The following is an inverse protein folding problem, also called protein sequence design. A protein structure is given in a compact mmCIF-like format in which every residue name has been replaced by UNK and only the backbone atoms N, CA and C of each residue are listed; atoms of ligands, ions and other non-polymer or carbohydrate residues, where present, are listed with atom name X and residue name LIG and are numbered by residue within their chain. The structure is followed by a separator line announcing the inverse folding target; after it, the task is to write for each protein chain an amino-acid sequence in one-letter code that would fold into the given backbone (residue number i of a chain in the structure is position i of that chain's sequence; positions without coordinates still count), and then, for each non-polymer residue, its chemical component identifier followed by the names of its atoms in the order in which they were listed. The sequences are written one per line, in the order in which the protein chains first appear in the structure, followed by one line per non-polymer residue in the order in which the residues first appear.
data_IF_315829916365
#
_entry.id   IF_315829916365
#
_cell.length_a   1.000
_cell.length_b   1.000
_cell.length_c   1.000
_cell.angle_alpha   90.00
_cell.angle_beta   90.00
_cell.angle_gamma   90.00
#
_symmetry.space_group_name_H-M   'P 1'
#
loop_
_entity.id
_entity.type
_entity.pdbx_description
1 polymer ?
#
# COMPACT_ATOMS: atom_id res chain seq x y z
N UNK A 1 0.80 -42.11 -4.75
CA UNK A 1 1.92 -41.94 -3.93
C UNK A 1 1.73 -40.16 -3.92
N UNK A 2 0.58 -39.29 -3.28
CA UNK A 2 0.81 -37.86 -3.41
C UNK A 2 0.66 -37.80 -2.21
N UNK A 3 0.78 -38.20 -1.17
CA UNK A 3 0.98 -37.03 0.44
C UNK A 3 2.65 -37.50 0.91
N UNK A 4 3.08 -36.36 -0.02
CA UNK A 4 4.19 -35.97 1.28
C UNK A 4 4.45 -34.85 2.04
N UNK A 5 4.17 -35.13 3.25
CA UNK A 5 4.36 -34.20 4.08
C UNK A 5 4.30 -32.77 4.21
N UNK A 6 3.98 -31.74 3.85
CA UNK A 6 4.17 -30.32 3.47
C UNK A 6 4.48 -29.92 5.50
N UNK A 7 5.85 -30.49 5.46
CA UNK A 7 6.64 -29.82 6.83
C UNK A 7 7.27 -28.55 6.86
N UNK A 8 6.21 -27.71 7.28
CA UNK A 8 6.50 -26.30 7.21
C UNK A 8 7.69 -26.53 8.63
N UNK A 9 8.99 -26.10 8.09
CA UNK A 9 10.32 -26.03 8.86
C UNK A 9 10.30 -24.87 9.50
N UNK A 10 11.06 -25.21 10.78
CA UNK A 10 10.68 -23.35 11.13
C UNK A 10 11.99 -22.86 10.76
N UNK A 11 12.76 -23.20 9.73
CA UNK A 11 13.56 -22.44 9.22
C UNK A 11 12.89 -21.81 8.00
N UNK A 12 11.63 -22.46 7.24
CA UNK A 12 11.03 -21.41 6.60
C UNK A 12 10.15 -20.44 7.42
N UNK A 13 9.90 -20.39 8.20
CA UNK A 13 9.47 -19.51 9.29
C UNK A 13 11.08 -18.56 9.52
N UNK A 14 11.78 -18.53 9.86
CA UNK A 14 12.99 -17.61 10.26
C UNK A 14 13.77 -17.32 9.23
N UNK A 15 14.28 -16.33 8.68
CA UNK A 15 15.25 -15.98 7.89
C UNK A 15 16.70 -16.46 8.60
N UNK A 16 18.28 -16.98 7.84
CA UNK A 16 18.81 -17.43 8.61
C UNK A 16 19.72 -16.61 9.46
N UNK A 17 19.65 -15.63 9.39
CA UNK A 17 19.74 -14.05 10.31
C UNK A 17 18.77 -13.38 11.27
N UNK A 18 17.63 -14.01 11.14
CA UNK A 18 16.29 -13.48 11.84
C UNK A 18 16.66 -14.10 13.40
N UNK A 19 15.94 -13.22 14.18
CA UNK A 19 15.94 -13.66 15.76
C UNK A 19 15.18 -15.49 15.57
N UNK A 20 15.72 -15.98 16.71
CA UNK A 20 15.34 -17.41 16.66
C UNK A 20 13.89 -17.62 17.45
N UNK A 21 12.73 -18.83 17.56
CA UNK A 21 11.52 -18.31 18.28
C UNK A 21 11.98 -18.49 19.56
N UNK A 22 12.95 -19.17 20.26
CA UNK A 22 12.90 -19.40 21.45
C UNK A 22 14.11 -18.18 21.83
N UNK A 23 13.98 -17.00 21.84
CA UNK A 23 14.61 -16.09 23.02
C UNK A 23 13.41 -15.19 23.77
N UNK A 24 13.88 -14.82 24.87
CA UNK A 24 13.49 -14.23 26.21
C UNK A 24 12.23 -13.08 25.79
N UNK A 25 12.50 -12.41 24.50
CA UNK A 25 11.45 -11.56 23.78
C UNK A 25 10.98 -12.13 22.31
N UNK A 26 9.31 -12.24 22.19
CA UNK A 26 9.29 -12.95 21.11
C UNK A 26 9.29 -12.31 19.67
N UNK A 27 9.15 -12.53 18.69
CA UNK A 27 9.27 -11.53 17.64
C UNK A 27 8.54 -10.79 16.88
N UNK A 28 7.16 -11.55 17.56
CA UNK A 28 5.89 -10.65 17.04
C UNK A 28 5.96 -9.62 18.00
N UNK A 29 6.00 -9.62 18.85
CA UNK A 29 6.70 -8.32 20.03
C UNK A 29 7.25 -7.27 19.66
N UNK A 30 8.41 -7.87 18.93
CA UNK A 30 9.82 -7.04 18.21
C UNK A 30 8.98 -6.16 16.97
N UNK A 31 8.12 -7.05 16.13
CA UNK A 31 7.79 -6.38 15.49
C UNK A 31 6.46 -5.41 15.68
N UNK A 32 6.00 -5.42 16.95
CA UNK A 32 4.45 -4.80 17.01
C UNK A 32 5.58 -3.28 17.95
N UNK A 33 6.62 -3.40 18.06
CA UNK A 33 6.94 -2.61 18.95
C UNK A 33 7.94 -1.64 17.88
N UNK A 34 8.46 -2.36 16.93
CA UNK A 34 8.90 -1.37 15.43
C UNK A 34 7.39 -0.70 15.09
N UNK A 35 6.59 -1.19 14.50
CA UNK A 35 5.07 -0.09 14.46
C UNK A 35 4.70 0.92 15.46
N UNK A 36 4.75 0.28 16.65
CA UNK A 36 4.15 1.82 17.86
C UNK A 36 5.70 2.41 17.53
N UNK A 37 6.72 2.13 17.90
CA UNK A 37 7.55 3.74 17.72
C UNK A 37 7.90 3.95 16.50
N UNK A 38 7.66 3.48 14.99
CA UNK A 38 7.23 4.37 14.12
C UNK A 38 5.83 5.45 14.02
N UNK A 39 5.06 5.22 14.67
CA UNK A 39 3.84 5.74 14.84
C UNK A 39 4.03 6.54 16.25
N UNK A 40 4.52 6.69 17.32
CA UNK A 40 5.03 7.41 18.28
C UNK A 40 5.91 8.78 17.75
N UNK A 41 7.07 8.44 16.54
CA UNK A 41 7.56 9.53 15.87
C UNK A 41 7.03 10.17 15.28
N UNK A 42 6.34 9.20 13.83
CA UNK A 42 4.97 10.21 13.14
C UNK A 42 4.59 11.15 14.18
N UNK A 43 3.18 11.05 15.42
CA UNK A 43 2.23 11.56 16.11
C UNK A 43 3.63 12.81 16.69
N UNK A 44 4.90 12.33 17.48
CA UNK A 44 5.30 13.35 18.25
C UNK A 44 5.36 14.72 17.11
N UNK A 45 6.09 14.16 15.62
CA UNK A 45 6.35 15.08 14.42
C UNK A 45 5.19 15.89 14.36
N UNK A 46 4.17 14.98 14.27
CA UNK A 46 2.76 16.29 13.69
C UNK A 46 2.96 17.03 15.00
N UNK A 47 2.84 16.39 15.90
CA UNK A 47 2.71 17.08 17.39
C UNK A 47 3.49 18.35 17.50
N UNK A 48 4.68 18.03 16.84
CA UNK A 48 5.93 19.15 16.97
C UNK A 48 6.00 20.46 16.05
N UNK A 49 4.88 20.04 14.89
CA UNK A 49 4.32 21.01 13.35
C UNK A 49 3.18 21.98 14.18
N UNK A 50 2.54 20.98 14.97
CA UNK A 50 1.35 22.20 15.80
C UNK A 50 1.71 22.81 16.21
N UNK A 51 2.63 22.32 17.20
CA UNK A 51 3.35 23.11 18.33
C UNK A 51 4.30 24.86 17.46
N UNK A 52 4.80 24.24 15.86
CA UNK A 52 5.20 25.66 15.43
C UNK A 52 4.06 26.63 15.06
N UNK A 53 2.78 25.32 14.44
CA UNK A 53 1.67 26.28 13.79
C UNK A 53 1.07 27.06 15.12
N UNK A 54 1.14 26.83 16.20
CA UNK A 54 0.65 27.40 17.63
C UNK A 54 1.59 28.88 18.04
N UNK A 55 2.74 28.95 17.29
CA UNK A 55 3.50 30.24 17.66
C UNK A 55 3.02 30.93 16.91
N UNK A 56 2.29 31.21 15.96
CA UNK A 56 1.42 32.13 15.06
C UNK A 56 2.62 32.33 13.94
N UNK A 57 3.72 31.97 13.91
CA UNK A 57 4.61 32.14 12.63
C UNK A 57 4.31 32.08 11.38
N UNK A 58 3.36 30.61 11.24
CA UNK A 58 2.60 30.76 10.11
C UNK A 58 0.89 30.83 9.62
N UNK A 59 0.63 32.33 10.68
CA UNK A 59 -0.47 32.61 10.58
C UNK A 59 -2.07 31.84 9.74
N UNK A 60 -2.92 32.47 9.65
CA UNK A 60 -3.65 31.65 8.92
C UNK A 60 -3.77 30.77 8.27
N UNK A 61 -2.92 30.78 7.40
CA UNK A 61 -2.34 29.76 6.55
C UNK A 61 -1.94 28.43 7.42
N UNK A 62 -1.21 28.54 8.13
CA UNK A 62 -0.99 27.34 9.38
C UNK A 62 -2.37 26.36 10.06
N UNK A 63 -2.88 27.40 10.25
CA UNK A 63 -4.36 26.46 10.77
C UNK A 63 -4.77 25.77 9.86
N UNK A 64 -5.24 26.48 8.73
CA UNK A 64 -6.33 26.20 7.93
C UNK A 64 -6.26 25.72 6.34
N UNK A 65 -4.96 25.52 6.58
CA UNK A 65 -4.38 24.78 5.38
C UNK A 65 -3.65 23.74 5.83
N UNK A 66 -2.50 23.58 6.56
CA UNK A 66 -1.27 22.94 6.99
C UNK A 66 -2.16 21.93 8.05
N UNK A 67 -2.58 22.35 8.85
CA UNK A 67 -2.74 21.42 10.17
C UNK A 67 -3.79 20.30 9.34
N UNK A 68 -4.80 20.46 8.83
CA UNK A 68 -5.75 19.93 8.62
C UNK A 68 -5.16 18.43 7.35
N UNK A 69 -4.43 19.14 6.26
CA UNK A 69 -3.20 18.39 5.68
C UNK A 69 -2.53 17.46 6.54
N UNK A 70 -1.78 18.18 7.13
CA UNK A 70 -0.68 17.05 8.38
C UNK A 70 -1.79 16.06 8.86
N UNK A 71 -2.66 16.43 9.65
CA UNK A 71 -3.60 15.49 10.11
C UNK A 71 -4.13 14.35 9.09
N UNK A 72 -4.75 14.94 8.28
CA UNK A 72 -5.28 14.27 6.90
C UNK A 72 -4.70 13.14 6.70
N UNK A 73 -3.14 13.23 6.29
CA UNK A 73 -2.63 12.96 5.33
C UNK A 73 -1.09 12.18 7.00
N UNK A 74 -2.05 11.35 7.74
CA UNK A 74 -1.10 11.27 8.70
C UNK A 74 -0.13 10.15 8.14
N UNK A 75 -0.84 9.26 7.48
CA UNK A 75 0.07 7.54 7.16
C UNK A 75 0.87 8.11 6.62
N UNK A 76 1.20 9.36 5.89
CA UNK A 76 2.20 9.91 5.03
C UNK A 76 3.36 9.76 6.04
N UNK A 77 3.40 10.62 6.89
CA UNK A 77 4.62 10.45 7.80
C UNK A 77 4.39 8.75 9.06
N UNK A 78 3.63 8.40 9.23
CA UNK A 78 3.78 7.08 9.33
C UNK A 78 4.76 6.10 8.62
N UNK A 79 4.08 6.09 7.34
CA UNK A 79 5.32 5.52 6.00
C UNK A 79 6.76 5.99 5.90
N UNK A 80 7.17 7.75 6.10
CA UNK A 80 8.37 8.54 6.26
C UNK A 80 8.69 7.45 7.67
N UNK A 81 8.39 7.94 8.58
CA UNK A 81 9.02 7.32 9.89
C UNK A 81 9.10 5.60 9.81
N UNK A 82 8.42 5.02 9.37
CA UNK A 82 8.98 3.75 9.11
C UNK A 82 10.13 3.19 8.10
N UNK A 83 10.53 4.29 6.90
CA UNK A 83 11.80 3.96 5.83
C UNK A 83 12.87 4.37 7.18
N UNK A 84 12.47 5.47 7.77
CA UNK A 84 13.72 6.12 8.57
C UNK A 84 14.07 4.98 9.19
N UNK A 85 13.03 4.34 10.25
CA UNK A 85 13.27 3.12 11.37
C UNK A 85 13.99 2.09 10.92
N UNK A 86 13.74 1.20 9.57
CA UNK A 86 14.52 0.78 8.69
C UNK A 86 15.83 1.10 8.39
N UNK A 87 16.05 1.68 7.62
CA UNK A 87 17.14 2.85 7.10
C UNK A 87 17.95 2.43 8.52
N UNK A 88 18.05 3.15 9.37
CA UNK A 88 18.44 3.31 10.71
C UNK A 88 18.81 1.56 11.21
N UNK A 89 17.97 0.79 11.34
CA UNK A 89 18.06 -0.40 11.58
C UNK A 89 19.53 -1.30 10.92
N UNK A 90 18.49 -1.23 9.16
CA UNK A 90 20.01 -1.22 8.12
C UNK A 90 21.23 -0.71 8.84
N UNK A 91 21.59 0.52 8.68
CA UNK A 91 22.78 1.29 9.43
C UNK A 91 23.68 0.32 10.71
N UNK A 92 22.69 0.44 11.47
CA UNK A 92 23.13 -0.15 12.52
C UNK A 92 23.36 -1.71 12.42
N UNK A 93 22.76 -2.46 11.85
CA UNK A 93 23.58 -3.99 11.00
C UNK A 93 24.77 -3.71 10.31
N UNK A 94 24.71 -3.10 9.46
CA UNK A 94 26.08 -2.43 8.63
C UNK A 94 26.86 -2.19 9.61
N UNK A 95 26.97 -1.59 10.48
CA UNK A 95 27.69 -1.28 11.46
C UNK A 95 28.18 -1.96 12.35
N UNK A 96 27.84 -3.69 12.22
CA UNK A 96 27.97 -4.56 13.26
C UNK A 96 27.53 -4.37 14.61
N UNK A 97 26.60 -3.37 15.51
CA UNK A 97 25.90 -2.92 16.34
C UNK A 97 24.59 -3.81 16.48
N UNK A 98 23.99 -4.08 15.47
CA UNK A 98 22.84 -4.70 15.74
C UNK A 98 23.27 -6.18 14.75
N UNK A 99 23.64 -7.73 15.20
CA UNK A 99 24.03 -8.40 15.20
C UNK A 99 22.98 -9.33 14.19
N UNK A 100 21.75 -8.75 14.34
CA UNK A 100 20.49 -10.00 14.00
C UNK A 100 19.27 -9.12 12.77
N UNK A 101 19.21 -9.29 12.18
CA UNK A 101 17.51 -9.10 11.39
C UNK A 101 16.39 -9.35 12.49
N UNK A 102 16.32 -7.91 12.81
CA UNK A 102 15.01 -7.39 13.66
C UNK A 102 13.64 -7.96 13.16
N UNK A 103 14.17 -7.20 11.64
CA UNK A 103 12.67 -6.79 10.99
C UNK A 103 12.34 -7.88 10.38
N UNK A 104 11.09 -8.99 10.57
CA UNK A 104 10.31 -9.88 9.49
C UNK A 104 9.37 -9.65 8.60
N UNK A 105 9.50 -10.05 7.73
CA UNK A 105 8.42 -9.13 6.12
C UNK A 105 7.19 -10.19 6.58
N UNK A 106 7.21 -11.19 7.28
CA UNK A 106 5.74 -12.48 7.15
C UNK A 106 5.36 -11.89 8.06
N UNK A 107 5.61 -11.58 9.08
CA UNK A 107 5.23 -11.19 10.40
C UNK A 107 4.77 -9.56 10.50
N UNK A 108 5.31 -8.75 9.51
CA UNK A 108 4.68 -7.43 9.57
C UNK A 108 3.46 -7.39 8.47
N UNK A 109 3.46 -8.66 7.02
CA UNK A 109 2.66 -8.75 6.30
C UNK A 109 1.19 -9.55 6.80
N UNK A 110 1.50 -9.95 8.50
CA UNK A 110 0.35 -10.92 8.91
C UNK A 110 -0.24 -9.87 9.98
N UNK A 111 0.55 -8.94 10.90
CA UNK A 111 -0.09 -7.54 11.05
C UNK A 111 -0.92 -6.93 10.42
N UNK A 112 -0.03 -6.26 9.11
CA UNK A 112 -0.83 -5.22 8.58
C UNK A 112 -1.97 -5.86 7.91
N UNK A 113 -2.33 -7.28 7.74
CA UNK A 113 -3.39 -8.31 7.51
C UNK A 113 -4.49 -7.93 8.34
N UNK A 114 -4.12 -8.27 9.70
CA UNK A 114 -5.15 -7.89 10.62
C UNK A 114 -5.69 -6.76 11.46
N UNK A 115 -4.58 -6.01 10.95
CA UNK A 115 -4.54 -4.53 11.18
C UNK A 115 -6.22 -3.92 9.86
N UNK A 116 -5.49 -4.17 8.61
CA UNK A 116 -6.53 -3.76 7.57
C UNK A 116 -8.04 -4.29 7.94
N UNK A 117 -8.02 -5.64 8.28
CA UNK A 117 -9.05 -6.10 8.54
C UNK A 117 -10.18 -5.61 9.70
N UNK A 118 -9.31 -5.65 10.68
CA UNK A 118 -10.10 -4.82 11.86
C UNK A 118 -10.52 -3.16 11.59
N UNK A 119 -9.74 -2.73 10.31
CA UNK A 119 -10.30 -1.11 9.82
C UNK A 119 -11.33 -1.58 8.86
N UNK A 120 -11.44 -2.29 7.96
CA UNK A 120 -12.58 -2.85 7.15
C UNK A 120 -13.70 -3.19 7.95
N UNK A 121 -13.68 -3.80 9.28
CA UNK A 121 -15.11 -3.84 10.04
C UNK A 121 -15.22 -3.12 10.74
N UNK A 122 -14.33 -2.20 11.16
CA UNK A 122 -14.51 -0.70 11.94
C UNK A 122 -15.43 0.41 10.98
N UNK A 123 -14.98 -0.18 9.61
CA UNK A 123 -15.39 0.93 8.32
C UNK A 123 -16.93 0.57 8.40
N UNK A 124 -17.11 -0.69 8.00
CA UNK A 124 -18.47 -1.21 7.58
C UNK A 124 -19.38 -0.93 8.80
N UNK A 125 -18.93 -1.40 10.22
CA UNK A 125 -19.49 -0.88 11.38
C UNK A 125 -20.14 0.45 11.71
N UNK A 126 -19.06 1.29 11.00
CA UNK A 126 -18.92 3.12 10.72
C UNK A 126 -20.54 3.65 10.45
N UNK A 127 -20.50 2.75 9.37
CA UNK A 127 -21.81 3.12 8.39
C UNK A 127 -23.31 3.08 8.40
N UNK A 128 -23.77 4.05 8.35
CA UNK A 128 -25.14 4.81 8.62
C UNK A 128 -26.02 3.76 7.86
N UNK A 129 -26.70 3.11 8.44
CA UNK A 129 -27.27 2.29 7.69
C UNK A 129 -29.07 2.66 6.77
N UNK A 130 -28.99 4.10 7.13
CA UNK A 130 -29.86 5.01 7.01
C UNK A 130 -29.53 5.49 5.38
N UNK A 131 -28.25 5.41 5.73
CA UNK A 131 -28.20 5.60 4.10
C UNK A 131 -28.72 4.95 2.80
N UNK A 132 -28.77 3.61 3.10
CA UNK A 132 -29.20 2.30 1.82
C UNK A 132 -30.67 2.39 2.05
N UNK A 133 -31.73 3.52 2.81
CA UNK A 133 -32.35 3.46 2.07
C UNK A 133 -32.40 4.05 0.60
N UNK A 134 -31.65 5.32 0.68
CA UNK A 134 -32.03 6.70 -0.31
C UNK A 134 -31.09 5.83 -2.06
N UNK A 135 -32.34 5.57 -3.19
CA UNK A 135 -31.69 4.87 -4.27
C UNK A 135 -30.35 6.19 -4.68
N UNK A 136 -30.71 7.14 -4.50
CA UNK A 136 -29.13 8.13 -4.72
C UNK A 136 -28.24 7.93 -4.04
N UNK A 137 -28.01 6.60 -3.19
CA UNK A 137 -26.57 6.54 -2.53
C UNK A 137 -26.16 4.90 -3.20
N UNK A 138 -27.31 3.98 -3.06
CA UNK A 138 -27.00 2.71 -3.36
C UNK A 138 -26.95 2.41 -4.57
N UNK A 139 -27.79 2.70 -5.67
CA UNK A 139 -27.26 3.02 -7.40
C UNK A 139 -26.07 3.85 -7.78
N UNK A 140 -25.60 4.73 -7.35
CA UNK A 140 -24.08 5.21 -7.46
C UNK A 140 -23.29 4.07 -6.71
N UNK A 141 -23.08 4.30 -5.95
CA UNK A 141 -22.54 2.69 -5.14
C UNK A 141 -22.38 1.47 -5.72
N UNK A 142 -23.26 0.94 -6.11
CA UNK A 142 -23.19 -0.21 -6.96
C UNK A 142 -22.90 -0.16 -8.54
N UNK A 143 -23.13 0.66 -9.25
CA UNK A 143 -22.39 1.05 -10.35
C UNK A 143 -20.80 1.26 -10.05
N UNK A 144 -20.62 1.86 -9.56
CA UNK A 144 -18.73 2.25 -8.94
C UNK A 144 -18.26 1.11 -8.52
N UNK A 145 -18.74 -0.06 -7.78
CA UNK A 145 -18.42 -1.10 -7.53
C UNK A 145 -18.34 -1.84 -8.60
N UNK A 146 -19.53 -2.20 -9.47
CA UNK A 146 -19.70 -3.08 -10.99
C UNK A 146 -18.92 -2.96 -11.76
N UNK A 147 -19.05 -1.76 -11.95
CA UNK A 147 -18.07 -0.99 -13.19
C UNK A 147 -16.31 -0.37 -12.77
N UNK A 148 -16.39 -0.27 -11.47
CA UNK A 148 -14.59 -0.12 -10.76
C UNK A 148 -14.35 -1.51 -11.01
N UNK A 149 -14.87 -2.32 -10.71
CA UNK A 149 -14.23 -4.38 -10.48
C UNK A 149 -14.20 -4.50 -12.14
N UNK A 150 -15.07 -4.00 -13.25
CA UNK A 150 -15.08 -4.54 -13.96
C UNK A 150 -13.78 -3.78 -15.12
N UNK A 151 -13.69 -2.64 -15.14
CA UNK A 151 -12.79 -1.95 -15.90
C UNK A 151 -11.45 -2.10 -15.28
N UNK A 152 -11.28 -2.46 -14.01
CA UNK A 152 -9.74 -2.59 -13.18
C UNK A 152 -9.73 -4.20 -13.65
N UNK A 153 -10.75 -5.03 -13.52
CA UNK A 153 -10.35 -6.50 -15.02
C UNK A 153 -9.93 -6.05 -16.06
N UNK A 154 -10.72 -5.53 -17.33
CA UNK A 154 -10.23 -5.28 -17.96
C UNK A 154 -8.71 -4.70 -18.29
N UNK A 155 -8.68 -3.32 -17.54
CA UNK A 155 -7.12 -2.68 -17.65
C UNK A 155 -6.53 -3.51 -17.53
N UNK A 156 -6.47 -4.79 -15.82
CA UNK A 156 -4.78 -5.06 -16.02
C UNK A 156 -5.10 -6.47 -16.99
N UNK A 157 -5.79 -7.22 -17.47
CA UNK A 157 -5.83 -7.96 -18.45
C UNK A 157 -5.32 -7.38 -19.45
N UNK A 158 -5.50 -6.04 -20.08
CA UNK A 158 -4.41 -5.63 -20.99
C UNK A 158 -3.30 -5.20 -21.03
N UNK A 159 -2.76 -4.80 -19.62
CA UNK A 159 -1.50 -4.46 -19.38
C UNK A 159 -0.56 -5.20 -18.84
N UNK A 160 -1.01 -6.40 -18.19
CA UNK A 160 -0.19 -7.45 -17.93
C UNK A 160 0.23 -8.35 -18.81
N UNK A 161 -0.21 -8.71 -19.81
CA UNK A 161 -0.21 -9.13 -21.24
C UNK A 161 1.06 -8.41 -21.60
N UNK A 162 1.49 -7.31 -21.38
CA UNK A 162 2.33 -6.67 -22.36
C UNK A 162 3.24 -6.11 -21.79
N UNK A 163 3.34 -5.79 -20.41
CA UNK A 163 4.30 -5.24 -19.35
C UNK A 163 5.00 -6.88 -18.73
N UNK A 164 4.29 -7.68 -18.85
CA UNK A 164 4.53 -8.84 -17.67
C UNK A 164 4.24 -10.09 -19.02
N UNK A 165 5.08 -10.40 -19.96
CA UNK A 165 4.54 -11.41 -21.18
C UNK A 165 5.19 -12.94 -20.65
N UNK A 166 5.68 -12.37 -19.87
CA UNK A 166 6.94 -14.19 -19.24
C UNK A 166 6.01 -14.62 -17.92
N UNK A 167 5.11 -14.05 -17.59
CA UNK A 167 4.33 -14.16 -16.27
C UNK A 167 3.03 -13.21 -15.96
N UNK A 168 2.23 -13.18 -17.48
CA UNK A 168 1.04 -12.38 -17.16
C UNK A 168 -0.21 -13.04 -16.25
N UNK A 169 -0.31 -13.99 -16.24
CA UNK A 169 -1.31 -14.51 -15.21
C UNK A 169 -1.31 -14.40 -13.79
N UNK A 170 0.18 -15.01 -13.40
CA UNK A 170 0.77 -14.42 -12.21
C UNK A 170 0.34 -12.85 -11.81
N UNK A 171 1.28 -12.20 -12.47
CA UNK A 171 0.70 -10.93 -12.46
C UNK A 171 -0.71 -9.96 -12.52
N UNK A 172 -1.59 -10.83 -13.35
CA UNK A 172 -3.10 -10.57 -13.12
C UNK A 172 -3.48 -10.91 -11.83
N UNK A 173 -3.24 -12.40 -11.48
CA UNK A 173 -4.15 -12.44 -10.28
C UNK A 173 -3.80 -11.66 -8.92
N UNK A 174 -1.87 -11.69 -8.93
CA UNK A 174 -1.65 -10.74 -7.85
C UNK A 174 -2.08 -9.29 -7.89
N UNK A 175 -2.12 -8.39 -8.76
CA UNK A 175 -2.30 -7.14 -8.98
C UNK A 175 -3.88 -6.96 -9.00
N UNK A 176 -4.88 -7.86 -9.38
CA UNK A 176 -5.76 -7.83 -9.19
C UNK A 176 -6.57 -7.97 -7.83
N UNK A 177 -6.13 -9.23 -7.23
CA UNK A 177 -6.66 -9.30 -5.74
C UNK A 177 -5.97 -8.09 -4.76
N UNK A 178 -4.52 -7.58 -5.56
CA UNK A 178 -3.93 -6.49 -4.56
C UNK A 178 -5.69 -4.92 -4.84
N UNK A 179 -5.67 -5.02 -6.05
CA UNK A 179 -6.48 -3.86 -6.15
C UNK A 179 -8.13 -3.74 -5.76
N UNK A 180 -8.25 -5.40 -5.73
CA UNK A 180 -9.89 -5.08 -5.23
C UNK A 180 -9.79 -5.21 -3.74
N UNK A 181 -8.95 -5.53 -3.14
CA UNK A 181 -8.49 -5.91 -1.50
C UNK A 181 -7.16 -5.15 -1.04
N UNK A 182 -6.26 -6.76 -0.49
CA UNK A 182 -4.81 -5.87 0.13
C UNK A 182 -3.95 -6.86 -0.59
N UNK A 183 -2.72 -6.64 -0.10
CA UNK A 183 -1.65 -6.82 -1.27
C UNK A 183 -1.72 -9.04 0.04
N UNK A 184 -2.05 -9.05 0.80
CA UNK A 184 -2.18 -10.44 1.30
C UNK A 184 -3.26 -10.90 0.27
N UNK A 185 -4.41 -10.25 0.05
CA UNK A 185 -5.73 -11.15 -1.20
C UNK A 185 -5.13 -11.21 -2.53
N UNK A 186 -3.81 -10.44 -2.88
CA UNK A 186 -3.00 -10.85 -3.88
C UNK A 186 -2.61 -11.76 -4.18
N UNK A 187 -1.26 -11.69 -3.11
CA UNK A 187 -0.95 -13.33 -2.64
C UNK A 187 -1.64 -14.71 -2.72
N UNK A 188 -2.77 -14.69 -2.11
CA UNK A 188 -3.60 -15.84 -1.95
C UNK A 188 -3.89 -15.88 -3.17
N UNK A 189 -4.41 -15.20 -4.09
CA UNK A 189 -4.70 -15.67 -5.47
C UNK A 189 -3.43 -15.67 -6.31
N UNK A 190 -2.42 -15.17 -5.89
CA UNK A 190 -1.00 -15.75 -6.80
C UNK A 190 -1.08 -16.94 -6.47
N UNK A 191 -1.01 -17.38 -5.35
CA UNK A 191 -0.51 -18.99 -4.83
C UNK A 191 -1.28 -20.37 -5.51
N UNK A 192 -2.37 -19.79 -5.83
CA UNK A 192 -3.46 -20.77 -6.45
C UNK A 192 -2.32 -21.20 -8.06
N UNK A 193 -2.06 -20.03 -8.54
CA UNK A 193 -1.09 -20.65 -9.73
C UNK A 193 0.53 -20.36 -9.92
N UNK A 194 1.23 -19.62 -9.20
CA UNK A 194 2.50 -20.07 -8.27
C UNK A 194 3.06 -20.16 -7.12
N UNK A 195 2.32 -21.11 -6.76
CA UNK A 195 2.24 -21.78 -5.01
C UNK A 195 3.79 -21.54 -4.19
N UNK A 196 4.73 -21.78 -5.68
CA UNK A 196 6.41 -21.68 -4.99
C UNK A 196 7.09 -20.23 -4.97
N UNK A 197 6.19 -19.57 -6.34
CA UNK A 197 6.62 -17.99 -5.84
C UNK A 197 7.88 -17.90 -6.78
N UNK A 198 7.98 -18.49 -7.82
CA UNK A 198 8.86 -18.56 -8.91
C UNK A 198 9.16 -17.45 -9.54
N UNK A 199 7.88 -17.21 -9.73
CA UNK A 199 7.67 -15.32 -10.53
C UNK A 199 8.07 -14.02 -9.98
N UNK A 200 8.47 -13.61 -10.39
CA UNK A 200 8.78 -12.11 -9.72
C UNK A 200 7.18 -11.34 -9.19
N UNK A 201 6.04 -12.21 -9.97
CA UNK A 201 4.78 -11.69 -9.21
C UNK A 201 4.71 -11.05 -8.03
N UNK A 202 4.77 -12.16 -6.87
CA UNK A 202 5.34 -11.67 -5.47
C UNK A 202 5.93 -10.42 -5.26
N UNK A 203 7.38 -10.63 -5.42
CA UNK A 203 7.91 -9.30 -5.57
C UNK A 203 7.55 -7.90 -6.07
N UNK A 204 7.20 -8.13 -7.17
CA UNK A 204 6.08 -6.96 -7.87
C UNK A 204 5.61 -5.84 -6.69
N UNK A 205 4.87 -6.87 -6.16
CA UNK A 205 3.53 -6.29 -4.86
C UNK A 205 4.23 -5.68 -3.92
N UNK A 206 5.55 -6.02 -3.41
CA UNK A 206 5.96 -5.62 -2.72
C UNK A 206 6.61 -4.18 -2.81
N UNK A 207 7.76 -4.06 -4.57
CA UNK A 207 8.33 -3.20 -5.10
C UNK A 207 7.48 -1.91 -5.48
N UNK A 208 6.13 -2.56 -5.53
CA UNK A 208 5.46 -0.93 -6.38
C UNK A 208 5.20 0.42 -5.08
N UNK A 209 4.85 -0.20 -3.73
CA UNK A 209 4.27 0.00 -2.84
C UNK A 209 5.44 1.60 -2.49
N UNK A 210 6.42 1.77 -2.52
CA UNK A 210 6.95 3.20 -2.81
C UNK A 210 6.55 3.75 -3.76
N UNK A 211 6.29 3.49 -5.36
CA UNK A 211 6.01 4.41 -6.43
C UNK A 211 4.11 4.12 -6.12
N UNK A 212 3.35 3.52 -5.19
CA UNK A 212 2.04 3.89 -5.41
C UNK A 212 1.55 5.37 -4.01
N UNK A 213 2.71 4.81 -3.14
CA UNK A 213 3.03 6.30 -2.34
C UNK A 213 3.24 7.68 -3.08
N UNK A 214 4.36 7.57 -3.88
CA UNK A 214 4.87 8.73 -4.18
C UNK A 214 3.25 9.33 -5.88
N UNK A 215 3.05 8.37 -6.42
CA UNK A 215 2.85 9.06 -7.41
C UNK A 215 0.53 8.89 -7.00
N UNK A 216 0.38 8.29 -5.63
CA UNK A 216 -1.12 8.31 -5.14
C UNK A 216 -1.03 10.07 -4.37
N UNK A 217 -0.17 10.10 -4.13
CA UNK A 217 -0.54 11.36 -3.18
C UNK A 217 -0.83 12.49 -3.84
N UNK A 218 -0.61 13.03 -5.30
CA UNK A 218 -1.65 14.07 -5.66
C UNK A 218 -2.96 13.45 -6.26
N UNK A 219 -3.67 12.42 -5.97
CA UNK A 219 -4.63 11.93 -6.36
C UNK A 219 -5.54 12.09 -4.97
N UNK A 220 -4.57 11.81 -3.63
CA UNK A 220 -5.52 11.51 -2.42
C UNK A 220 -5.50 13.31 -2.42
N UNK A 221 -4.55 13.69 -2.56
CA UNK A 221 -5.15 15.40 -2.25
C UNK A 221 -6.63 15.67 -2.86
N UNK A 222 -7.02 15.39 -4.30
CA UNK A 222 -8.17 15.41 -4.87
C UNK A 222 -9.42 14.94 -4.14
N UNK A 223 -9.09 13.88 -3.30
CA UNK A 223 -10.29 13.12 -2.83
C UNK A 223 -11.39 14.56 -1.82
N UNK A 224 -10.54 15.54 -1.08
CA UNK A 224 -10.50 16.68 -0.08
C UNK A 224 -11.41 17.81 -0.96
N UNK A 225 -10.65 17.64 -2.43
CA UNK A 225 -11.47 19.12 -3.17
C UNK A 225 -12.68 19.00 -3.74
N UNK A 226 -12.88 17.46 -4.72
CA UNK A 226 -13.51 17.04 -5.52
C UNK A 226 -14.88 17.45 -4.77
N UNK A 227 -15.40 16.80 -3.61
CA UNK A 227 -16.75 17.21 -2.99
C UNK A 227 -17.00 18.74 -2.80
N UNK A 228 -16.77 19.51 -2.85
CA UNK A 228 -16.80 21.20 -2.15
C UNK A 228 -17.47 21.85 -3.67
N UNK A 229 -17.72 21.34 -4.56
CA UNK A 229 -18.37 21.80 -6.18
C UNK A 229 -17.99 21.41 -7.59
N UNK A 230 -18.86 21.08 -8.11
CA UNK A 230 -18.76 20.69 -9.48
C UNK A 230 -17.76 21.12 -9.95
N UNK A 231 -17.48 22.67 -10.39
CA UNK A 231 -16.11 22.81 -10.54
C UNK A 231 -14.62 22.25 -10.50
N UNK A 232 -14.59 21.87 -8.90
CA UNK A 232 -13.64 21.35 -8.33
C UNK A 232 -13.57 20.14 -8.76
N UNK A 233 -14.58 19.20 -8.54
CA UNK A 233 -15.25 17.58 -9.17
C UNK A 233 -14.51 17.90 -10.90
N UNK A 234 -14.86 18.55 -11.33
CA UNK A 234 -14.38 18.30 -12.98
C UNK A 234 -12.97 19.21 -13.56
N UNK A 235 -12.16 19.78 -12.07
CA UNK A 235 -10.68 20.23 -12.12
C UNK A 235 -10.30 18.85 -11.80
N UNK A 236 -10.43 18.15 -10.66
CA UNK A 236 -10.18 16.80 -10.15
C UNK A 236 -9.99 15.64 -11.07
N UNK A 237 -11.13 15.67 -11.51
CA UNK A 237 -11.19 14.66 -12.79
C UNK A 237 -10.04 15.08 -14.09
N UNK A 238 -9.84 16.20 -14.41
CA UNK A 238 -9.02 16.69 -15.72
C UNK A 238 -8.07 16.12 -14.96
N UNK A 239 -7.18 16.84 -13.51
CA UNK A 239 -5.82 15.85 -13.10
C UNK A 239 -5.98 14.70 -13.08
N UNK A 240 -7.11 13.81 -12.59
CA UNK A 240 -6.74 12.57 -12.72
C UNK A 240 -6.32 12.10 -13.47
N UNK A 241 -7.30 12.37 -14.67
CA UNK A 241 -7.20 11.76 -16.15
C UNK A 241 -6.22 12.32 -16.98
N UNK A 242 -5.69 13.74 -16.81
CA UNK A 242 -3.99 13.90 -17.02
C UNK A 242 -2.28 12.52 -16.11
N UNK A 243 -3.02 11.90 -15.15
CA UNK A 243 -2.35 11.55 -14.29
C UNK A 243 -2.44 10.07 -14.70
N UNK A 244 -3.20 9.65 -15.26
CA UNK A 244 -3.46 8.08 -15.56
C UNK A 244 -2.69 8.43 -16.83
N UNK A 245 -2.94 9.23 -17.71
CA UNK A 245 -2.54 9.56 -18.88
C UNK A 245 -0.73 9.02 -19.00
N UNK A 246 -0.10 10.14 -18.08
CA UNK A 246 0.90 10.40 -18.19
C UNK A 246 1.98 8.67 -17.13
N UNK A 247 1.01 8.34 -16.07
CA UNK A 247 1.38 6.91 -15.18
C UNK A 247 1.21 5.66 -16.95
N UNK A 248 0.11 5.76 -17.74
CA UNK A 248 0.52 5.15 -18.67
C UNK A 248 1.74 5.14 -20.18
N UNK A 249 1.89 6.27 -20.00
CA UNK A 249 3.10 6.37 -21.08
C UNK A 249 4.31 6.02 -20.36
N UNK A 250 4.34 6.25 -19.08
CA UNK A 250 5.48 5.73 -18.34
C UNK A 250 5.76 4.19 -18.47
N UNK A 251 4.52 3.52 -18.57
CA UNK A 251 4.79 2.22 -18.51
C UNK A 251 4.74 1.71 -19.80
N UNK A 252 3.84 2.14 -20.77
CA UNK A 252 4.29 1.48 -21.83
C UNK A 252 5.32 2.58 -23.01
N UNK A 253 6.59 3.22 -21.89
CA UNK A 253 7.66 3.80 -22.65
C UNK A 253 7.99 3.10 -23.71
N UNK A 254 8.85 1.58 -23.46
CA UNK A 254 9.71 0.77 -24.20
C UNK A 254 8.52 0.00 -25.34
N UNK A 255 7.41 0.00 -25.22
CA UNK A 255 6.38 -0.29 -26.55
C UNK A 255 6.21 0.98 -27.36
N UNK A 256 6.14 1.36 -26.81
CA UNK A 256 5.66 3.30 -27.76
C UNK A 256 7.13 4.10 -28.33
N UNK A 257 8.11 4.13 -27.43
CA UNK A 257 9.45 4.77 -27.91
C UNK A 257 11.05 3.35 -28.16
N UNK A 258 10.65 2.55 -27.74
CA UNK A 258 11.94 1.57 -28.11
C UNK A 258 11.82 1.15 -29.19
N UNK A 259 12.72 1.77 -30.06
CA UNK A 259 13.56 1.49 -31.69
C UNK A 259 13.33 -0.04 -31.32
N UNK A 260 12.23 -0.33 -32.79
CA UNK A 260 12.23 -1.91 -33.09
C UNK A 260 13.79 -2.39 -33.46
N UNK A 261 14.49 -3.22 -32.61
CA UNK A 261 15.56 -3.94 -33.30
C UNK A 261 14.73 -4.57 -34.49
N UNK A 262 15.38 -3.88 -35.69
CA UNK A 262 15.41 -4.30 -37.20
C UNK A 262 16.65 -5.61 -37.03
N UNK A 263 15.62 -6.97 -37.01
CA UNK A 263 15.97 -8.49 -37.11
C UNK A 263 16.68 -8.36 -38.58
#
# INVERSE_FOLDING_TARGET
DFIKDEHLTADTITGKNEIPLSESMDKFTIQLALVFIAYILSFLFMKGIDMIIDTGVLGNFGYNTIRPLIWGFNFIFGTIFALLLKAVMSMLQKKGIVKREYMSNFLQNRIAGFMFDMMVVASIAAIDLSAFLLPDFIIPLTLLCVLGGVCTYLYLDYICKRVFPSYEHEAFLSLYGMLTGTASTGIILLREYDPKFTTMAADNLVLAQPWAILLGFPMLMMLSVAPQSLSKALVSLAIMSVLFIIMNLICFRRSLFGKKSKS
#
